data_IF_815915484134
#
_entry.id   IF_815915484134
#
_cell.length_a   1.000
_cell.length_b   1.000
_cell.length_c   1.000
_cell.angle_alpha   90.00
_cell.angle_beta   90.00
_cell.angle_gamma   90.00
#
_symmetry.space_group_name_H-M   'P 1'
#
loop_
_entity.id
_entity.type
_entity.pdbx_description
1 polymer ?
#
# COMPACT_ATOMS: atom_id res chain seq x y z
N UNK A 1 -0.75 15.13 -0.52
CA UNK A 1 0.22 14.67 -1.14
C UNK A 1 0.20 14.58 -2.73
N UNK A 2 0.95 14.56 -3.20
CA UNK A 2 0.75 14.44 -4.86
C UNK A 2 2.66 14.72 -5.25
N UNK A 3 3.31 14.20 -5.27
CA UNK A 3 4.50 13.69 -5.94
C UNK A 3 4.85 13.05 -7.33
N UNK A 4 5.82 12.58 -7.95
CA UNK A 4 6.34 11.99 -9.42
C UNK A 4 6.42 10.56 -8.81
N UNK A 5 6.02 10.22 -7.45
CA UNK A 5 6.21 8.74 -7.41
C UNK A 5 5.20 8.23 -6.79
N UNK A 6 4.44 9.36 -6.40
CA UNK A 6 2.82 8.69 -5.59
C UNK A 6 1.65 9.99 -6.38
N UNK A 7 0.75 9.02 -6.71
CA UNK A 7 -0.76 9.93 -7.15
C UNK A 7 -1.33 9.25 -6.36
N UNK A 8 -2.52 11.00 -6.44
CA UNK A 8 -3.14 10.28 -4.95
C UNK A 8 -4.80 11.12 -5.29
N UNK A 9 -5.71 10.48 -4.73
CA UNK A 9 -7.23 11.22 -4.70
C UNK A 9 -7.77 11.32 -3.12
N UNK A 10 -8.20 12.09 -2.68
CA UNK A 10 -8.98 11.67 -1.61
C UNK A 10 -10.80 11.76 -2.19
N UNK A 11 -11.23 10.26 -1.45
CA UNK A 11 -12.70 9.75 -1.45
C UNK A 11 -13.68 10.00 -0.31
N UNK A 12 -15.06 10.60 -0.19
CA UNK A 12 -15.99 10.20 0.78
C UNK A 12 -16.00 8.61 0.86
N UNK A 13 -15.75 7.70 1.79
CA UNK A 13 -16.74 6.38 1.92
C UNK A 13 -17.15 5.79 3.73
N UNK A 14 -18.55 6.02 2.98
CA UNK A 14 -19.23 6.43 3.90
C UNK A 14 -19.08 7.44 5.19
N UNK A 15 -19.31 6.87 6.12
CA UNK A 15 -18.23 7.72 7.33
C UNK A 15 -17.19 8.32 7.36
N UNK A 16 -16.09 7.40 6.57
CA UNK A 16 -14.64 7.65 6.21
C UNK A 16 -14.66 8.44 4.79
N UNK A 17 -12.94 8.71 5.23
CA UNK A 17 -12.37 9.72 4.05
C UNK A 17 -11.16 8.51 3.64
N UNK A 18 -11.12 8.52 2.30
CA UNK A 18 -10.05 7.46 1.72
C UNK A 18 -9.65 8.47 1.19
N UNK A 19 -7.81 7.99 1.14
CA UNK A 19 -6.58 8.32 0.37
C UNK A 19 -6.74 7.58 -0.31
N UNK A 20 -6.91 7.43 -1.73
CA UNK A 20 -6.43 6.18 -2.67
C UNK A 20 -4.99 6.67 -3.22
N UNK A 21 -4.39 6.00 -3.30
CA UNK A 21 -2.87 5.93 -3.83
C UNK A 21 -2.62 5.11 -4.67
N UNK A 22 -1.78 5.69 -5.88
CA UNK A 22 -1.00 4.73 -7.20
C UNK A 22 -0.03 4.78 -6.86
N UNK A 23 1.31 4.16 -6.69
CA UNK A 23 2.84 4.04 -6.79
C UNK A 23 3.11 3.81 -7.97
N UNK A 24 4.04 4.81 -8.40
CA UNK A 24 4.38 5.22 -9.94
C UNK A 24 5.69 4.22 -9.44
N UNK A 25 6.69 3.81 -8.70
CA UNK A 25 7.77 3.77 -8.33
C UNK A 25 8.05 2.85 -7.28
N UNK A 26 6.81 1.96 -6.63
CA UNK A 26 6.71 1.03 -5.60
C UNK A 26 8.05 0.68 -5.38
N UNK A 27 9.05 0.38 -6.01
CA UNK A 27 10.42 0.00 -6.02
C UNK A 27 11.44 1.40 -4.91
N UNK A 28 11.06 2.29 -5.07
CA UNK A 28 11.20 3.70 -4.10
C UNK A 28 10.62 4.45 -3.31
N UNK A 29 9.28 3.98 -3.42
CA UNK A 29 8.30 4.94 -2.49
C UNK A 29 7.10 3.65 -2.20
N UNK A 30 7.46 2.60 -1.24
CA UNK A 30 6.45 1.57 -1.25
C UNK A 30 5.41 2.00 -0.65
N UNK A 31 4.32 1.08 -0.15
CA UNK A 31 3.02 1.47 0.60
C UNK A 31 3.16 2.16 1.64
N UNK A 32 4.63 1.39 2.84
CA UNK A 32 4.70 1.94 3.97
C UNK A 32 4.78 3.58 3.78
N UNK A 33 6.25 4.11 2.66
CA UNK A 33 6.01 5.29 2.93
C UNK A 33 5.11 5.99 2.80
N UNK A 34 4.06 5.67 1.54
CA UNK A 34 2.62 6.40 1.61
C UNK A 34 1.72 6.04 2.13
N UNK A 35 1.81 5.54 3.54
CA UNK A 35 0.92 4.87 5.03
C UNK A 35 1.62 6.62 5.91
N UNK A 36 2.77 6.55 5.77
CA UNK A 36 3.84 7.58 6.58
C UNK A 36 3.09 8.90 6.56
N UNK A 37 2.99 9.10 5.06
CA UNK A 37 2.98 10.53 4.82
C UNK A 37 1.38 10.62 4.60
N UNK A 38 0.55 9.67 4.90
CA UNK A 38 -1.46 10.20 5.05
C UNK A 38 -0.96 10.15 7.06
N UNK A 39 -0.21 9.04 7.36
CA UNK A 39 -0.15 9.05 8.77
C UNK A 39 0.11 10.37 9.60
N UNK A 40 1.06 11.03 9.39
CA UNK A 40 1.43 12.88 9.40
C UNK A 40 0.63 14.00 9.55
N UNK A 41 -0.52 13.45 8.75
CA UNK A 41 -1.45 14.35 8.29
C UNK A 41 -3.39 13.75 9.60
N UNK A 42 -3.40 12.54 9.38
CA UNK A 42 -4.56 11.93 10.14
C UNK A 42 -3.95 10.87 10.60
N UNK A 43 -5.23 10.52 11.75
CA UNK A 43 -5.50 9.03 11.99
C UNK A 43 -5.85 8.52 11.26
N UNK A 44 -5.01 7.07 10.63
CA UNK A 44 -5.42 6.30 9.77
C UNK A 44 -6.16 4.95 10.93
N UNK A 45 -7.34 4.38 9.93
CA UNK A 45 -8.31 3.48 11.10
C UNK A 45 -7.94 2.43 10.08
N UNK A 46 -7.66 2.24 9.00
CA UNK A 46 -7.32 1.24 8.07
C UNK A 46 -6.46 1.33 7.03
N UNK A 47 -5.98 0.51 6.44
CA UNK A 47 -5.41 0.22 5.11
C UNK A 47 -5.93 -0.87 3.97
N UNK A 48 -5.89 -0.74 2.67
CA UNK A 48 -5.81 -1.87 1.93
C UNK A 48 -5.33 -2.01 0.77
N UNK A 49 -4.37 -2.99 0.48
CA UNK A 49 -3.83 -3.28 -0.85
C UNK A 49 -5.16 -3.49 -1.92
N UNK A 50 -5.19 -2.76 -2.74
CA UNK A 50 -5.93 -3.51 -3.50
C UNK A 50 -4.57 -3.84 -5.27
N UNK A 51 -5.12 -5.03 -5.58
CA UNK A 51 -4.50 -6.03 -6.29
C UNK A 51 -3.54 -6.80 -5.53
N UNK A 52 -2.19 -6.92 -6.15
CA UNK A 52 -0.97 -7.36 -6.01
C UNK A 52 0.10 -6.82 -5.76
N UNK A 53 1.32 -7.02 -4.95
CA UNK A 53 2.63 -6.24 -5.03
C UNK A 53 3.66 -6.55 -5.42
N UNK A 54 4.63 -6.52 -5.99
CA UNK A 54 5.98 -7.60 -6.42
C UNK A 54 6.31 -8.28 -4.73
N UNK A 55 6.93 -8.88 -5.09
CA UNK A 55 7.68 -9.90 -3.60
C UNK A 55 8.88 -8.82 -3.05
N UNK A 56 9.28 -8.41 -3.85
CA UNK A 56 10.82 -7.09 -3.48
C UNK A 56 10.47 -6.49 -3.07
N UNK A 57 9.21 -5.69 -3.03
CA UNK A 57 8.53 -4.54 -2.42
C UNK A 57 7.90 -5.04 -1.12
N UNK A 58 7.52 -5.96 -1.04
CA UNK A 58 6.86 -6.71 0.37
C UNK A 58 8.72 -6.30 1.38
N UNK A 59 9.33 -7.33 0.91
CA UNK A 59 10.62 -7.82 1.50
C UNK A 59 11.17 -6.55 1.96
N UNK A 60 11.35 -5.30 1.27
CA UNK A 60 11.86 -3.69 2.08
C UNK A 60 11.00 -3.69 3.56
N UNK A 61 9.62 -3.59 3.34
CA UNK A 61 8.73 -3.66 4.31
C UNK A 61 9.10 -4.40 5.60
N UNK A 62 9.42 -3.91 6.71
CA UNK A 62 9.14 -4.59 7.91
C UNK A 62 7.99 -5.02 8.20
N UNK A 63 8.04 -6.46 8.46
CA UNK A 63 6.86 -7.42 8.94
C UNK A 63 5.94 -7.38 9.97
N UNK A 64 6.23 -6.44 11.00
CA UNK A 64 5.41 -5.90 11.82
C UNK A 64 4.32 -4.39 11.22
N UNK A 65 4.87 -4.71 10.22
CA UNK A 65 4.06 -3.18 9.21
C UNK A 65 3.25 -3.80 8.45
N UNK A 66 3.22 -4.97 8.60
CA UNK A 66 2.36 -5.74 7.05
C UNK A 66 0.84 -5.57 7.61
N UNK A 67 0.43 -6.08 8.57
CA UNK A 67 -1.02 -5.82 8.91
C UNK A 67 -1.84 -4.64 8.96
N UNK A 68 -1.02 -3.71 9.17
CA UNK A 68 -1.38 -2.01 9.58
C UNK A 68 -0.99 -2.03 7.91
N UNK A 69 -0.67 -2.21 6.64
CA UNK A 69 -0.59 -1.83 5.26
C UNK A 69 -1.32 -3.17 4.56
N UNK A 70 -2.23 -4.02 5.13
CA UNK A 70 -3.13 -4.59 4.47
C UNK A 70 -2.05 -5.76 3.50
N UNK A 71 -0.70 -6.16 4.17
CA UNK A 71 0.39 -6.77 3.34
C UNK A 71 0.50 -8.29 3.74
N UNK A 72 0.33 -9.45 2.94
CA UNK A 72 0.92 -10.61 3.33
C UNK A 72 1.80 -11.56 2.33
N UNK A 73 2.63 -12.49 2.31
CA UNK A 73 3.02 -12.82 1.48
C UNK A 73 2.24 -13.65 -0.07
N UNK A 74 0.89 -13.75 0.49
CA UNK A 74 -0.08 -14.11 -0.79
C UNK A 74 -0.71 -13.39 -1.71
N UNK A 75 -0.15 -12.09 -1.65
CA UNK A 75 -0.67 -10.89 -1.42
C UNK A 75 0.14 -10.56 -2.90
N UNK A 76 1.71 -11.21 -2.78
CA UNK A 76 2.83 -11.06 -4.16
C UNK A 76 2.46 -11.21 -5.47
N UNK A 77 2.49 -10.56 -6.69
CA UNK A 77 2.28 -11.06 -7.94
C UNK A 77 3.01 -12.57 -8.29
N UNK A 78 3.85 -12.57 -7.81
CA UNK A 78 5.21 -13.51 -7.70
C UNK A 78 4.25 -15.10 -6.91
N UNK A 79 3.51 -15.20 -5.29
CA UNK A 79 3.39 -15.99 -4.93
C UNK A 79 1.86 -16.54 -5.85
N UNK A 80 1.23 -15.37 -6.48
CA UNK A 80 0.19 -15.55 -7.55
C UNK A 80 0.34 -16.43 -9.08
N UNK A 81 1.74 -15.91 -9.09
CA UNK A 81 1.93 -17.04 -10.66
C UNK A 81 2.64 -18.22 -10.10
N UNK A 82 3.38 -18.34 -9.04
CA UNK A 82 3.69 -19.74 -8.46
C UNK A 82 2.22 -20.49 -8.16
N UNK A 83 0.97 -19.86 -7.87
CA UNK A 83 0.29 -20.55 -7.15
C UNK A 83 -0.96 -20.59 -8.26
N UNK A 84 -0.90 -20.29 -9.54
CA UNK A 84 -1.59 -20.19 -10.84
C UNK A 84 -2.01 -21.55 -10.99
N UNK A 85 -2.72 -22.54 -10.97
CA UNK A 85 -3.17 -23.91 -11.95
C UNK A 85 -3.58 -23.19 -13.31
#
# INVERSE_FOLDING_TARGET
>A
MRSPQIRTLGLQVGEFTQVSCNLIAPDTHGPDVAYDQVEAHARIERCELVGLIPRATLERISPDRWEALDLDETKTIEWRLEHRR
#
